data_IF_404543893048
#
_entry.id   IF_404543893048
#
_cell.length_a   1.000
_cell.length_b   1.000
_cell.length_c   1.000
_cell.angle_alpha   90.00
_cell.angle_beta   90.00
_cell.angle_gamma   90.00
#
_symmetry.space_group_name_H-M   'P 1'
#
loop_
_entity.id
_entity.type
_entity.pdbx_description
1 polymer ?
#
# COMPACT_ATOMS: atom_id res chain seq x y z
N UNK A 1 1.69 -52.89 23.22
CA UNK A 1 2.99 -52.39 23.23
C UNK A 1 2.38 -51.29 22.83
N UNK A 2 2.28 -50.27 23.84
CA UNK A 2 2.11 -48.55 23.68
C UNK A 2 3.80 -48.01 23.53
N UNK A 3 3.65 -47.63 22.22
CA UNK A 3 5.02 -46.59 21.64
C UNK A 3 4.82 -45.01 22.35
N UNK A 4 5.26 -44.27 23.32
CA UNK A 4 5.27 -43.09 23.65
C UNK A 4 5.73 -42.65 23.11
N UNK A 5 5.23 -41.24 21.97
CA UNK A 5 5.98 -40.41 21.30
C UNK A 5 6.00 -39.21 22.18
N UNK A 6 7.37 -39.38 22.94
CA UNK A 6 7.76 -37.74 24.00
C UNK A 6 7.89 -36.83 22.56
N UNK A 7 7.28 -35.77 22.78
CA UNK A 7 7.39 -34.36 21.64
C UNK A 7 8.57 -33.50 22.88
N UNK A 8 9.97 -33.58 22.47
CA UNK A 8 10.22 -32.96 22.76
C UNK A 8 10.45 -30.80 22.30
N UNK A 9 9.81 -30.33 22.96
CA UNK A 9 9.98 -28.67 21.98
C UNK A 9 11.49 -28.27 22.39
N UNK A 10 11.59 -27.47 21.38
CA UNK A 10 13.39 -27.01 21.42
C UNK A 10 12.61 -25.68 21.06
N UNK A 11 13.38 -25.16 22.43
CA UNK A 11 13.54 -23.58 22.74
C UNK A 11 14.08 -22.65 21.72
N UNK A 12 13.70 -22.38 20.68
CA UNK A 12 14.34 -20.97 19.22
C UNK A 12 14.13 -19.90 20.28
N UNK A 13 15.56 -19.52 20.63
CA UNK A 13 15.72 -17.86 21.05
C UNK A 13 15.57 -17.08 19.57
N UNK A 14 14.34 -15.80 19.92
CA UNK A 14 13.97 -15.20 19.47
C UNK A 14 15.06 -14.45 18.37
N UNK A 15 15.01 -14.05 17.35
CA UNK A 15 15.98 -12.85 16.56
C UNK A 15 15.57 -12.28 17.05
N UNK A 16 16.83 -11.11 17.99
CA UNK A 16 16.36 -9.56 18.19
C UNK A 16 16.99 -8.59 17.10
N UNK A 17 16.76 -8.15 16.39
CA UNK A 17 17.55 -7.19 15.75
C UNK A 17 18.12 -5.95 16.20
N UNK A 18 19.10 -5.63 16.64
CA UNK A 18 19.86 -4.67 17.01
C UNK A 18 19.86 -3.55 16.05
N UNK A 19 18.72 -2.62 16.09
CA UNK A 19 19.12 -0.94 15.47
C UNK A 19 20.03 -0.56 15.71
N UNK A 20 21.01 0.10 15.33
CA UNK A 20 22.39 0.98 16.16
C UNK A 20 21.57 2.21 15.48
N UNK A 21 21.69 3.43 16.12
CA UNK A 21 21.31 4.65 15.79
C UNK A 21 22.79 5.37 15.59
N UNK A 22 23.43 5.60 14.93
CA UNK A 22 24.25 6.74 14.03
C UNK A 22 24.12 7.93 14.78
N UNK A 23 24.85 8.33 16.00
CA UNK A 23 24.95 9.46 16.43
C UNK A 23 25.19 10.79 15.43
N UNK A 24 24.66 11.45 15.13
CA UNK A 24 24.56 12.61 14.11
C UNK A 24 23.43 12.83 13.21
N UNK A 25 23.27 13.98 13.56
CA UNK A 25 21.80 14.51 12.63
C UNK A 25 22.86 14.55 11.53
N UNK A 26 21.66 14.97 10.36
CA UNK A 26 22.23 15.36 8.86
C UNK A 26 22.92 16.95 9.37
N UNK A 27 24.28 17.20 9.06
CA UNK A 27 24.27 18.82 8.67
C UNK A 27 23.76 18.73 7.51
N UNK A 28 22.98 20.31 7.66
CA UNK A 28 22.53 20.75 6.26
C UNK A 28 23.86 21.26 5.89
N UNK A 29 24.55 21.01 4.74
CA UNK A 29 25.37 21.15 4.04
C UNK A 29 25.04 21.18 2.59
N UNK A 30 24.79 21.80 1.67
CA UNK A 30 24.54 22.38 0.81
C UNK A 30 25.76 21.90 0.01
N UNK A 31 25.79 21.34 -1.28
CA UNK A 31 27.13 20.95 -2.08
C UNK A 31 28.16 20.60 -1.86
N UNK A 32 28.45 19.20 -2.16
CA UNK A 32 28.85 19.17 -3.89
C UNK A 32 28.90 18.03 -3.97
N UNK A 33 29.39 17.60 -5.60
CA UNK A 33 29.32 16.28 -5.82
C UNK A 33 30.02 14.93 -5.31
N UNK A 34 29.52 14.08 -5.42
CA UNK A 34 29.82 12.72 -5.48
C UNK A 34 29.21 10.89 -4.47
N UNK A 35 28.17 10.92 -5.25
CA UNK A 35 27.54 9.44 -5.03
C UNK A 35 26.57 8.84 -5.61
N UNK A 36 27.52 7.50 -6.02
CA UNK A 36 26.47 6.39 -5.70
C UNK A 36 24.94 5.86 -6.46
N UNK A 37 24.57 5.30 -7.78
CA UNK A 37 23.26 5.15 -8.01
C UNK A 37 22.84 4.04 -7.00
N UNK A 38 22.18 4.57 -5.41
CA UNK A 38 21.48 4.24 -4.65
C UNK A 38 19.86 4.58 -5.41
N UNK A 39 19.53 3.54 -5.58
CA UNK A 39 18.21 3.46 -6.20
C UNK A 39 16.96 3.83 -4.85
N UNK A 40 16.92 5.43 -4.58
CA UNK A 40 16.09 5.65 -3.62
C UNK A 40 15.21 5.69 -3.91
N UNK A 41 14.43 4.82 -4.33
CA UNK A 41 12.94 5.00 -4.43
C UNK A 41 12.10 5.73 -3.81
N UNK A 42 11.92 7.40 -4.25
CA UNK A 42 11.30 8.34 -3.19
C UNK A 42 9.97 8.24 -3.13
N UNK A 43 10.08 8.02 -2.08
CA UNK A 43 8.52 8.06 -1.39
C UNK A 43 7.67 9.29 -1.70
N UNK A 44 7.09 8.74 -2.69
CA UNK A 44 5.71 9.81 -3.29
C UNK A 44 5.02 10.11 -2.07
N UNK A 45 4.95 11.70 -1.55
CA UNK A 45 4.30 11.96 -0.82
C UNK A 45 2.99 12.31 -1.72
N UNK A 46 2.15 11.41 -1.39
CA UNK A 46 0.46 11.85 -1.95
C UNK A 46 -0.26 12.56 -1.31
N UNK A 47 -0.05 14.01 -2.12
CA UNK A 47 -0.89 14.80 -1.82
C UNK A 47 -2.10 14.72 -1.94
N UNK A 48 -2.63 13.91 -0.60
CA UNK A 48 -4.57 13.91 -1.47
C UNK A 48 -4.88 15.33 -1.15
N UNK A 49 -5.31 16.03 -2.33
CA UNK A 49 -6.37 16.86 -3.01
C UNK A 49 -7.07 16.50 -2.99
N UNK A 50 -8.40 17.15 -2.40
CA UNK A 50 -9.91 16.76 -2.19
C UNK A 50 -10.15 17.09 -3.88
N UNK A 51 -10.07 16.17 -4.30
CA UNK A 51 -10.70 16.61 -5.84
C UNK A 51 -12.57 16.93 -5.91
N UNK A 52 -12.49 18.42 -6.06
CA UNK A 52 -13.94 18.88 -6.40
C UNK A 52 -14.67 18.14 -7.73
N UNK A 53 -14.13 18.23 -8.69
CA UNK A 53 -14.66 17.95 -10.02
C UNK A 53 -14.24 16.96 -10.67
N UNK A 54 -15.00 16.07 -11.85
CA UNK A 54 -15.05 14.86 -12.21
C UNK A 54 -13.33 15.11 -12.95
N UNK A 55 -13.64 16.20 -13.87
CA UNK A 55 -12.39 16.71 -14.70
C UNK A 55 -11.11 16.25 -14.31
N UNK A 56 -10.73 16.54 -12.81
CA UNK A 56 -9.81 16.47 -12.35
C UNK A 56 -9.13 14.65 -11.56
N UNK A 57 -10.00 13.95 -12.30
CA UNK A 57 -10.17 12.78 -11.43
C UNK A 57 -9.38 12.37 -13.14
N UNK A 58 -8.35 11.19 -12.78
CA UNK A 58 -7.91 10.30 -13.48
C UNK A 58 -8.99 9.48 -14.41
N UNK A 59 -8.47 8.73 -15.92
CA UNK A 59 -9.61 8.07 -16.88
C UNK A 59 -10.24 7.18 -16.29
N UNK A 60 -9.27 6.67 -15.18
CA UNK A 60 -10.28 5.12 -14.94
C UNK A 60 -11.12 5.29 -13.36
N UNK A 61 -11.38 6.35 -13.20
CA UNK A 61 -12.05 7.18 -12.08
C UNK A 61 -13.16 7.69 -13.10
N UNK A 62 -12.96 8.25 -13.94
CA UNK A 62 -14.60 8.60 -14.41
C UNK A 62 -15.83 8.01 -14.77
N UNK A 63 -16.60 7.98 -14.26
CA UNK A 63 -18.09 7.87 -14.21
C UNK A 63 -18.51 7.58 -15.70
N UNK A 64 -19.10 6.80 -15.87
CA UNK A 64 -19.96 6.13 -16.91
C UNK A 64 -21.24 6.46 -17.11
N UNK A 65 -21.32 6.95 -18.35
CA UNK A 65 -23.30 7.57 -18.12
C UNK A 65 -23.66 6.18 -17.90
N UNK A 66 -25.02 6.33 -17.33
CA UNK A 66 -25.59 5.12 -17.21
C UNK A 66 -26.95 5.10 -18.61
N UNK A 67 -27.38 4.12 -19.04
CA UNK A 67 -28.56 3.69 -19.79
C UNK A 67 -29.58 3.73 -19.49
N UNK A 68 -30.99 3.76 -19.94
CA UNK A 68 -31.92 3.77 -19.27
C UNK A 68 -32.74 2.82 -19.14
N UNK A 69 -31.93 1.79 -19.51
CA UNK A 69 -32.45 0.08 -19.39
C UNK A 69 -31.52 -0.17 -17.69
N UNK A 70 -30.36 0.28 -18.04
CA UNK A 70 -29.37 0.27 -16.53
C UNK A 70 -30.26 0.88 -15.44
N UNK A 71 -30.98 2.10 -15.64
CA UNK A 71 -31.22 2.54 -14.66
C UNK A 71 -32.51 2.06 -14.12
N UNK A 72 -33.55 1.76 -15.61
CA UNK A 72 -34.40 0.99 -14.88
C UNK A 72 -34.20 -0.29 -13.66
N UNK A 73 -33.05 -1.09 -13.52
CA UNK A 73 -32.58 -2.13 -13.54
C UNK A 73 -32.26 -1.58 -12.03
N UNK A 74 -31.74 -0.81 -11.68
CA UNK A 74 -31.32 -0.32 -10.17
C UNK A 74 -32.65 -0.22 -9.88
N UNK A 75 -33.39 0.80 -10.30
CA UNK A 75 -34.20 1.40 -9.56
C UNK A 75 -34.87 -0.05 -9.37
N UNK A 76 -35.07 -0.91 -10.06
CA UNK A 76 -36.09 -2.04 -9.75
C UNK A 76 -34.83 -3.19 -7.96
N UNK A 77 -34.09 -2.40 -7.69
CA UNK A 77 -33.26 -3.12 -6.90
C UNK A 77 -31.92 -3.65 -6.94
N UNK A 78 -31.74 -4.11 -8.52
CA UNK A 78 -31.03 -5.24 -9.22
C UNK A 78 -31.72 -6.54 -9.71
N UNK A 79 -32.31 -6.98 -9.77
CA UNK A 79 -32.64 -8.00 -10.80
C UNK A 79 -33.65 -8.23 -12.11
N UNK A 80 -33.70 -7.94 -12.61
CA UNK A 80 -34.23 -8.78 -14.12
C UNK A 80 -33.01 -8.80 -15.65
N UNK A 81 -32.22 -9.99 -15.06
CA UNK A 81 -31.65 -11.10 -15.99
C UNK A 81 -32.90 -12.26 -16.34
N UNK A 82 -33.37 -12.59 -17.58
CA UNK A 82 -34.02 -13.48 -17.53
C UNK A 82 -34.05 -14.11 -19.34
#
# INVERSE_FOLDING_TARGET
MSNTVSRTWKIIKPHVPMITFKKGGRTNQMTSTAASKSNMVSKVAVHVSTIKDESMLPKKYIRKPIDQIEMQIVELGGAHIS
#
